data_IF_934408559808
#
_entry.id   IF_934408559808
#
_cell.length_a   1.000
_cell.length_b   1.000
_cell.length_c   1.000
_cell.angle_alpha   90.00
_cell.angle_beta   90.00
_cell.angle_gamma   90.00
#
_symmetry.space_group_name_H-M   'P 1'
#
loop_
_entity.id
_entity.type
_entity.pdbx_description
1 polymer ?
#
# COMPACT_ATOMS: atom_id res chain seq x y z
N UNK A 1 -47.56 17.63 -11.76
CA UNK A 1 -46.40 17.60 -12.69
C UNK A 1 -45.12 16.43 -12.24
N UNK A 2 -44.69 15.48 -12.91
CA UNK A 2 -43.41 14.66 -12.58
C UNK A 2 -42.40 14.86 -13.40
N UNK A 3 -41.18 15.49 -12.77
CA UNK A 3 -40.15 15.82 -13.62
C UNK A 3 -38.94 14.69 -13.13
N UNK A 4 -38.32 14.46 -13.65
CA UNK A 4 -36.72 13.65 -13.36
C UNK A 4 -35.49 14.47 -14.06
N UNK A 5 -34.50 15.12 -13.04
CA UNK A 5 -33.74 15.97 -13.65
C UNK A 5 -32.11 15.60 -13.20
N UNK A 6 -31.52 15.68 -14.44
CA UNK A 6 -29.68 15.30 -13.75
C UNK A 6 -29.03 16.63 -13.78
N UNK A 7 -28.62 16.86 -12.52
CA UNK A 7 -27.93 17.81 -11.54
C UNK A 7 -26.70 17.67 -11.51
N UNK A 8 -25.95 18.64 -12.00
CA UNK A 8 -24.46 19.15 -11.81
C UNK A 8 -24.28 19.08 -10.47
N UNK A 9 -23.25 18.15 -9.93
CA UNK A 9 -23.30 18.33 -7.90
C UNK A 9 -21.12 18.26 -8.39
N UNK A 10 -20.56 19.46 -7.84
CA UNK A 10 -19.15 19.67 -7.98
C UNK A 10 -18.76 18.94 -6.43
N UNK A 11 -17.84 18.07 -6.74
CA UNK A 11 -17.62 17.34 -5.43
C UNK A 11 -16.26 17.51 -4.75
N UNK A 12 -16.17 17.20 -3.90
CA UNK A 12 -14.81 17.32 -3.15
C UNK A 12 -13.85 15.82 -2.23
N UNK A 13 -13.12 15.57 -3.45
CA UNK A 13 -12.52 14.06 -3.07
C UNK A 13 -11.39 14.09 -2.34
N UNK A 14 -10.90 15.55 -1.67
CA UNK A 14 -9.77 15.02 -0.80
C UNK A 14 -9.62 13.71 -0.10
N UNK A 15 -10.53 13.13 0.62
CA UNK A 15 -10.92 12.49 1.58
C UNK A 15 -11.65 11.30 1.15
N UNK A 16 -11.70 11.39 0.10
CA UNK A 16 -12.20 9.46 -0.73
C UNK A 16 -11.17 8.78 -0.20
N UNK A 17 -12.12 7.30 0.11
CA UNK A 17 -13.55 7.34 0.25
C UNK A 17 -14.28 7.79 1.96
N UNK A 18 -13.41 8.27 2.10
CA UNK A 18 -14.58 9.15 3.72
C UNK A 18 -14.99 10.34 3.45
N UNK A 19 -15.11 10.45 2.29
CA UNK A 19 -16.38 11.40 1.75
C UNK A 19 -17.54 11.95 2.47
N UNK A 20 -18.09 13.27 2.31
CA UNK A 20 -19.26 13.44 2.86
C UNK A 20 -19.24 14.68 1.60
N UNK A 21 -20.34 14.60 0.61
CA UNK A 21 -20.59 15.19 -0.15
C UNK A 21 -21.97 16.48 -0.11
N UNK A 22 -21.97 17.65 -0.34
CA UNK A 22 -22.85 18.78 -0.88
C UNK A 22 -23.30 18.60 -1.96
N UNK A 23 -24.37 18.59 -2.11
CA UNK A 23 -25.04 18.90 -3.80
C UNK A 23 -26.15 19.69 -3.58
N UNK A 24 -25.96 21.31 -4.07
CA UNK A 24 -27.09 22.34 -4.24
C UNK A 24 -28.25 22.14 -4.98
N UNK A 25 -28.97 21.68 -5.43
CA UNK A 25 -30.22 22.04 -6.50
C UNK A 25 -30.80 23.63 -6.05
N UNK A 26 -30.70 24.02 -7.28
CA UNK A 26 -31.07 25.45 -7.64
C UNK A 26 -31.94 25.83 -8.58
N UNK A 27 -33.05 26.22 -8.18
CA UNK A 27 -34.37 26.51 -9.40
C UNK A 27 -34.35 28.05 -9.25
N UNK A 28 -33.79 28.88 -9.73
CA UNK A 28 -34.32 30.07 -10.64
C UNK A 28 -35.28 30.20 -11.37
N UNK A 29 -35.77 31.47 -11.33
CA UNK A 29 -36.61 32.21 -12.02
C UNK A 29 -36.48 32.36 -13.24
N UNK A 30 -36.65 31.60 -14.65
CA UNK A 30 -36.16 32.49 -16.03
C UNK A 30 -36.08 33.54 -16.66
N UNK A 31 -37.42 33.97 -16.53
CA UNK A 31 -38.11 35.42 -16.85
C UNK A 31 -38.02 36.86 -16.23
N UNK A 32 -38.95 36.15 -14.55
CA UNK A 32 -39.57 37.44 -14.45
C UNK A 32 -38.42 37.87 -12.90
N UNK A 33 -38.02 38.55 -12.73
CA UNK A 33 -37.75 39.17 -11.74
C UNK A 33 -37.47 39.24 -10.44
N UNK A 34 -37.10 39.42 -9.15
CA UNK A 34 -37.46 39.86 -8.15
C UNK A 34 -38.57 40.69 -7.63
N UNK A 35 -38.66 41.45 -8.57
CA UNK A 35 -40.00 42.46 -8.82
C UNK A 35 -41.00 41.94 -9.01
N UNK A 36 -40.95 41.12 -9.48
CA UNK A 36 -42.55 40.35 -10.47
C UNK A 36 -42.95 39.31 -9.63
N UNK A 37 -41.82 38.59 -9.27
CA UNK A 37 -42.05 36.89 -8.51
C UNK A 37 -40.98 36.70 -7.30
N UNK A 38 -41.30 36.07 -6.48
CA UNK A 38 -40.32 35.99 -4.96
C UNK A 38 -40.46 34.26 -4.55
N UNK A 39 -40.00 33.65 -4.79
CA UNK A 39 -40.04 32.58 -4.61
C UNK A 39 -39.66 31.86 -2.89
N UNK A 40 -40.71 31.42 -2.70
CA UNK A 40 -40.46 30.53 -1.06
C UNK A 40 -40.91 29.49 -0.90
N UNK A 41 -39.86 28.78 0.07
CA UNK A 41 -40.56 27.16 0.47
C UNK A 41 -41.88 27.21 1.16
N UNK A 42 -42.64 26.33 1.25
CA UNK A 42 -43.57 25.86 1.89
C UNK A 42 -43.17 25.83 3.87
N UNK A 43 -44.67 26.39 4.60
CA UNK A 43 -43.65 26.59 5.95
C UNK A 43 -43.93 25.48 6.63
N UNK A 44 -44.78 23.88 6.31
CA UNK A 44 -44.32 22.91 6.81
C UNK A 44 -44.25 22.21 6.03
N UNK A 45 -43.16 21.17 5.87
CA UNK A 45 -42.41 20.03 5.40
C UNK A 45 -41.90 20.45 3.58
N UNK A 46 -41.63 21.40 3.43
CA UNK A 46 -41.17 22.21 2.06
C UNK A 46 -40.61 20.73 1.12
N UNK A 47 -39.99 19.64 1.70
CA UNK A 47 -39.01 18.70 1.03
C UNK A 47 -39.52 17.27 1.44
N UNK A 48 -39.78 16.25 1.34
CA UNK A 48 -39.89 15.27 1.37
C UNK A 48 -39.22 13.97 0.98
N UNK A 49 -38.36 13.47 1.75
CA UNK A 49 -37.97 12.52 0.95
C UNK A 49 -38.10 11.27 0.97
N UNK A 50 -38.20 10.14 0.30
CA UNK A 50 -39.26 8.55 0.39
C UNK A 50 -38.25 7.95 0.96
N UNK A 51 -39.14 7.85 1.96
CA UNK A 51 -38.14 7.14 3.27
C UNK A 51 -37.33 5.65 3.34
N UNK A 52 -37.65 4.77 1.98
CA UNK A 52 -36.73 3.83 1.50
C UNK A 52 -35.72 3.74 0.65
N UNK A 53 -35.48 5.11 0.54
CA UNK A 53 -34.19 6.02 -0.63
C UNK A 53 -32.94 4.64 -0.39
N UNK A 54 -32.83 3.71 -0.76
CA UNK A 54 -31.72 3.08 -0.78
C UNK A 54 -30.62 3.26 -1.79
N UNK A 55 -29.72 4.17 -1.85
CA UNK A 55 -28.95 4.64 -2.59
C UNK A 55 -27.60 3.34 -2.54
N UNK A 56 -26.79 2.85 -3.67
CA UNK A 56 -25.76 1.61 -3.07
C UNK A 56 -23.99 2.13 -2.52
N UNK A 57 -24.10 3.47 -3.11
CA UNK A 57 -22.48 3.89 -2.68
C UNK A 57 -22.73 5.23 -1.82
N UNK A 58 -23.80 5.70 -1.73
CA UNK A 58 -24.58 6.93 -0.41
C UNK A 58 -25.66 6.87 0.53
N UNK A 59 -25.19 7.14 1.34
CA UNK A 59 -26.33 7.33 2.59
C UNK A 59 -26.44 8.65 2.39
N UNK A 60 -28.26 9.40 2.41
CA UNK A 60 -28.58 10.77 2.84
C UNK A 60 -28.42 10.83 4.11
N UNK A 61 -27.73 11.73 4.43
CA UNK A 61 -27.54 12.48 5.91
C UNK A 61 -28.50 13.79 6.49
N UNK A 62 -28.92 14.71 5.38
CA UNK A 62 -29.30 15.67 5.61
C UNK A 62 -29.69 16.24 4.60
N UNK A 63 -30.39 17.67 4.71
CA UNK A 63 -30.88 18.86 3.95
C UNK A 63 -30.86 19.99 4.35
N UNK A 64 -30.27 20.95 3.97
CA UNK A 64 -31.14 22.99 4.48
C UNK A 64 -31.57 23.44 3.23
N UNK A 65 -32.79 24.15 3.36
CA UNK A 65 -33.78 24.69 2.15
C UNK A 65 -33.15 26.28 2.54
N UNK A 66 -33.02 27.16 1.82
CA UNK A 66 -32.85 28.35 1.26
C UNK A 66 -33.30 28.96 0.18
N UNK A 67 -33.86 30.58 0.17
CA UNK A 67 -33.81 31.38 -0.36
C UNK A 67 -32.43 31.72 -0.98
N UNK A 68 -32.54 31.89 -2.46
CA UNK A 68 -31.21 33.10 -3.10
C UNK A 68 -31.78 33.64 -3.73
N UNK A 69 -30.60 34.55 -4.67
CA UNK A 69 -30.74 35.70 -5.77
C UNK A 69 -30.02 35.39 -6.76
N UNK A 70 -30.57 35.00 -7.93
CA UNK A 70 -29.65 34.50 -9.14
C UNK A 70 -29.61 36.05 -9.91
N UNK A 71 -27.57 36.38 -9.40
CA UNK A 71 -28.13 37.70 -10.00
C UNK A 71 -27.31 37.92 -11.43
N UNK A 72 -27.48 38.90 -12.53
CA UNK A 72 -27.36 38.48 -14.17
C UNK A 72 -27.34 39.88 -14.71
N UNK A 73 -26.66 39.97 -15.61
CA UNK A 73 -26.89 40.85 -16.59
C UNK A 73 -28.13 41.49 -16.93
N UNK A 74 -29.25 41.07 -17.01
CA UNK A 74 -30.61 41.45 -17.21
C UNK A 74 -31.15 41.50 -15.59
N UNK A 75 -30.63 41.37 -14.55
CA UNK A 75 -31.39 41.83 -13.25
C UNK A 75 -31.47 40.47 -12.53
N UNK A 76 -32.04 40.95 -11.26
CA UNK A 76 -31.97 40.11 -10.19
C UNK A 76 -33.33 39.05 -9.96
N UNK A 77 -32.70 37.72 -10.04
CA UNK A 77 -33.49 37.14 -10.48
C UNK A 77 -33.93 35.90 -9.08
N UNK A 78 -35.46 35.61 -8.53
CA UNK A 78 -35.51 34.95 -7.69
C UNK A 78 -35.17 33.50 -7.34
N UNK A 79 -34.32 32.68 -6.19
CA UNK A 79 -34.21 31.11 -6.49
C UNK A 79 -34.69 30.42 -5.64
N UNK A 80 -34.66 29.45 -5.57
CA UNK A 80 -35.04 28.67 -4.35
C UNK A 80 -33.44 27.41 -4.10
N UNK A 81 -32.92 27.18 -3.27
CA UNK A 81 -31.86 26.39 -3.18
C UNK A 81 -31.92 25.38 -1.91
N UNK A 82 -31.84 24.10 -2.37
CA UNK A 82 -31.84 23.20 -1.61
C UNK A 82 -30.42 22.53 -1.55
N UNK A 83 -29.82 22.49 -0.44
CA UNK A 83 -28.15 21.50 -0.19
C UNK A 83 -28.75 20.45 0.07
N UNK A 84 -28.33 19.33 -0.26
CA UNK A 84 -28.37 17.82 0.25
C UNK A 84 -26.99 17.36 0.33
N UNK A 85 -27.18 16.77 1.79
CA UNK A 85 -25.48 16.22 2.31
C UNK A 85 -25.67 14.38 1.81
N UNK A 86 -24.59 14.18 1.19
CA UNK A 86 -24.26 12.45 0.75
C UNK A 86 -23.12 12.37 1.25
N UNK A 87 -23.34 11.16 2.65
CA UNK A 87 -22.57 10.41 3.18
C UNK A 87 -21.74 9.44 2.28
N UNK A 88 -20.50 9.24 1.76
CA UNK A 88 -20.15 7.79 1.37
C UNK A 88 -20.39 6.69 1.77
N UNK A 89 -20.98 5.08 1.65
CA UNK A 89 -20.66 4.30 2.04
C UNK A 89 -19.45 3.54 1.64
N UNK A 90 -18.48 3.81 2.12
CA UNK A 90 -16.79 3.79 1.66
C UNK A 90 -16.43 1.92 1.89
N UNK A 91 -17.55 1.25 2.65
CA UNK A 91 -17.41 -0.22 3.06
C UNK A 91 -16.94 -1.56 1.63
N UNK A 92 -17.69 -1.12 1.00
CA UNK A 92 -16.66 -2.31 -0.48
C UNK A 92 -15.60 -1.99 -0.46
N UNK A 93 -15.07 -0.34 -0.76
CA UNK A 93 -13.68 -0.22 -1.23
C UNK A 93 -12.51 -0.23 -0.56
N UNK A 94 -12.93 -0.36 0.62
CA UNK A 94 -12.30 -0.34 2.20
C UNK A 94 -11.41 -1.84 2.29
N UNK A 95 -12.85 -2.84 1.64
CA UNK A 95 -12.01 -4.05 1.70
C UNK A 95 -11.40 -4.36 0.27
N UNK A 96 -11.58 -3.90 -0.36
CA UNK A 96 -11.03 -3.86 -2.08
C UNK A 96 -9.87 -3.51 -2.49
N UNK A 97 -9.12 -2.09 -1.71
CA UNK A 97 -7.56 -1.54 -1.51
C UNK A 97 -6.76 -1.51 -0.63
N UNK A 98 -7.70 -1.52 0.76
CA UNK A 98 -7.19 -1.34 1.59
C UNK A 98 -6.30 -2.80 2.26
N UNK A 99 -7.40 -3.92 2.61
CA UNK A 99 -6.70 -5.20 2.69
C UNK A 99 -6.07 -5.77 2.06
N UNK A 100 -5.87 -5.79 0.38
CA UNK A 100 -4.64 -6.22 -0.71
C UNK A 100 -3.71 -5.54 -0.17
N UNK A 101 -3.68 -4.31 -0.36
CA UNK A 101 -2.45 -3.46 0.05
C UNK A 101 -1.84 -4.12 1.39
N UNK A 102 -2.09 -3.79 2.52
CA UNK A 102 -1.94 -4.55 4.00
C UNK A 102 -1.33 -6.12 3.66
N UNK A 103 -1.75 -6.62 2.56
CA UNK A 103 -1.38 -8.38 2.49
C UNK A 103 -0.30 -8.39 1.68
N UNK A 104 0.06 -7.08 0.51
CA UNK A 104 1.23 -7.06 -0.08
C UNK A 104 2.80 -6.72 0.94
N UNK A 105 1.93 -5.75 1.54
CA UNK A 105 2.99 -5.10 3.10
C UNK A 105 3.93 -6.75 3.43
N UNK A 106 2.53 -7.47 4.18
CA UNK A 106 2.92 -8.83 4.53
C UNK A 106 3.46 -9.63 4.12
N UNK A 107 3.33 -10.04 2.84
CA UNK A 107 4.03 -10.70 1.90
C UNK A 107 5.04 -10.51 2.03
N UNK A 108 5.69 -9.00 1.53
CA UNK A 108 6.95 -8.48 1.04
C UNK A 108 7.64 -8.75 2.43
N UNK A 109 7.31 -9.42 3.66
CA UNK A 109 8.26 -8.89 5.13
C UNK A 109 8.73 -10.24 5.03
N UNK A 110 7.77 -11.50 4.90
CA UNK A 110 8.05 -12.76 5.40
C UNK A 110 10.08 -13.05 4.11
N UNK A 111 10.26 -12.68 3.31
CA UNK A 111 11.07 -12.92 2.87
C UNK A 111 12.55 -12.60 3.93
N UNK A 112 12.22 -11.78 4.69
CA UNK A 112 13.47 -11.42 5.71
C UNK A 112 13.38 -12.50 6.70
N UNK A 113 12.63 -13.80 7.00
CA UNK A 113 13.25 -14.79 7.90
C UNK A 113 13.74 -15.69 7.48
N UNK A 114 13.86 -15.71 6.18
CA UNK A 114 14.55 -16.87 5.37
C UNK A 114 16.21 -16.82 5.66
N UNK A 115 17.06 -17.53 6.06
CA UNK A 115 18.73 -18.14 5.92
C UNK A 115 19.14 -17.44 4.56
N UNK A 116 19.89 -16.58 4.74
CA UNK A 116 20.66 -16.71 3.16
C UNK A 116 21.67 -18.00 2.74
N UNK A 117 20.90 -19.36 2.94
CA UNK A 117 21.47 -19.97 2.20
C UNK A 117 21.78 -20.15 0.84
N UNK A 118 22.25 -20.53 -0.25
CA UNK A 118 22.23 -20.12 -1.59
C UNK A 118 21.19 -20.71 -2.60
N UNK A 119 20.48 -21.40 -1.94
CA UNK A 119 19.23 -21.40 -2.75
C UNK A 119 18.31 -20.72 -2.63
N UNK A 120 17.36 -19.70 -1.08
CA UNK A 120 16.96 -19.36 -0.43
C UNK A 120 17.29 -17.58 -0.97
N UNK A 121 18.24 -17.69 -1.43
CA UNK A 121 18.78 -16.11 -1.52
C UNK A 121 17.98 -15.87 -3.00
N UNK A 122 17.92 -16.57 -3.97
CA UNK A 122 17.11 -16.01 -5.10
C UNK A 122 15.67 -15.81 -4.80
N UNK A 123 15.31 -16.36 -3.53
CA UNK A 123 13.31 -16.09 -3.49
C UNK A 123 13.54 -14.94 -2.45
N UNK A 124 14.71 -14.49 -1.80
CA UNK A 124 14.66 -13.51 -0.82
C UNK A 124 14.61 -11.84 -2.39
N UNK A 125 15.46 -11.86 -3.01
CA UNK A 125 15.13 -11.01 -4.12
C UNK A 125 14.20 -10.96 -4.84
N UNK A 126 13.23 -12.38 -5.29
CA UNK A 126 12.71 -12.85 -6.64
C UNK A 126 10.77 -12.36 -5.67
N UNK A 127 10.51 -12.54 -4.53
CA UNK A 127 9.25 -12.45 -3.96
C UNK A 127 9.51 -11.12 -3.91
N UNK A 128 9.64 -9.59 -2.83
CA UNK A 128 9.26 -8.64 -2.75
C UNK A 128 9.14 -7.83 -4.02
N UNK A 129 9.93 -8.78 -4.95
CA UNK A 129 9.57 -7.58 -6.82
C UNK A 129 8.84 -8.05 -7.09
N UNK A 130 8.09 -9.54 -7.07
CA UNK A 130 6.98 -9.82 -7.56
C UNK A 130 5.75 -9.16 -6.92
N UNK A 131 5.71 -8.95 -5.58
CA UNK A 131 4.43 -8.25 -4.59
C UNK A 131 4.80 -6.94 -5.43
N UNK A 132 5.95 -6.32 -5.23
CA UNK A 132 5.84 -4.74 -6.32
C UNK A 132 4.91 -4.39 -7.37
N UNK A 133 5.53 -5.78 -8.20
CA UNK A 133 4.82 -5.37 -9.35
C UNK A 133 3.39 -5.94 -9.29
N UNK A 134 2.80 -6.96 -8.96
CA UNK A 134 1.79 -6.86 -8.41
C UNK A 134 1.24 -6.24 -7.68
N UNK A 135 1.34 -5.45 -6.31
CA UNK A 135 0.67 -4.33 -6.15
C UNK A 135 0.53 -3.00 -7.23
N UNK A 136 1.81 -2.69 -8.00
CA UNK A 136 1.89 -1.67 -8.99
C UNK A 136 0.78 -2.03 -10.20
N UNK A 137 0.69 -2.96 -10.25
CA UNK A 137 -0.72 -3.35 -11.37
C UNK A 137 -1.64 -3.31 -10.62
N UNK A 138 -2.18 -3.70 -9.06
CA UNK A 138 -3.27 -3.85 -9.06
C UNK A 138 -3.67 -2.00 -8.66
N UNK A 139 -3.12 -1.53 -8.31
CA UNK A 139 -3.24 0.12 -7.88
C UNK A 139 -3.35 0.34 -9.32
N UNK A 140 -3.07 0.83 -10.40
CA UNK A 140 -2.97 0.86 -11.62
C UNK A 140 -4.85 0.48 -11.94
N UNK A 141 -4.89 -0.82 -11.78
CA UNK A 141 -6.32 -1.20 -12.39
C UNK A 141 -7.39 -0.45 -11.50
N UNK A 142 -6.87 0.21 -10.39
CA UNK A 142 -8.16 0.40 -9.15
C UNK A 142 -8.33 1.89 -9.83
N UNK A 143 -6.92 3.19 -10.35
CA UNK A 143 -6.99 3.86 -10.66
C UNK A 143 -7.93 4.09 -12.38
N UNK A 144 -7.79 3.53 -12.67
CA UNK A 144 -8.61 3.41 -13.90
C UNK A 144 -10.56 3.39 -13.60
N UNK A 145 -10.63 2.18 -12.75
CA UNK A 145 -12.00 1.32 -12.91
C UNK A 145 -12.73 2.12 -11.78
N UNK A 146 -12.23 2.21 -10.71
CA UNK A 146 -12.80 2.66 -9.19
C UNK A 146 -12.70 4.37 -8.98
N UNK A 147 -11.47 4.98 -9.24
CA UNK A 147 -11.33 6.17 -8.93
C UNK A 147 -11.66 7.45 -10.04
N UNK A 148 -12.35 8.40 -9.79
CA UNK A 148 -12.18 9.44 -10.38
C UNK A 148 -10.83 10.45 -11.04
N UNK A 149 -10.79 10.84 -12.44
CA UNK A 149 -9.63 11.24 -12.72
C UNK A 149 -9.84 12.87 -11.61
N UNK A 150 -8.68 13.07 -10.79
CA UNK A 150 -8.49 14.27 -10.18
C UNK A 150 -7.33 15.03 -10.63
N UNK A 151 -6.89 15.92 -10.43
CA UNK A 151 -5.47 17.00 -10.26
C UNK A 151 -4.75 17.16 -9.03
N UNK A 152 -5.91 16.77 -7.90
CA UNK A 152 -5.58 16.91 -6.27
C UNK A 152 -5.21 14.89 -6.00
N UNK A 153 -4.34 15.37 -4.81
CA UNK A 153 -3.99 14.19 -3.80
C UNK A 153 -5.51 13.69 -3.23
N UNK A 154 -5.44 12.54 -3.12
CA UNK A 154 -6.27 11.98 -2.30
C UNK A 154 -6.20 11.38 -1.42
N UNK A 155 -7.09 10.42 0.16
CA UNK A 155 -6.51 9.86 0.98
C UNK A 155 -5.93 8.58 0.04
N UNK A 156 -7.02 8.07 -0.70
CA UNK A 156 -6.19 6.38 -1.25
C UNK A 156 -5.19 6.74 -1.73
N UNK A 157 -5.01 7.90 -2.50
CA UNK A 157 -3.52 7.98 -3.33
C UNK A 157 -2.24 7.93 -2.68
N UNK A 158 -2.58 8.96 -0.88
CA UNK A 158 -1.79 8.50 -0.12
C UNK A 158 -1.18 7.48 0.38
N UNK A 159 -2.75 6.82 0.56
CA UNK A 159 -2.21 5.06 1.27
C UNK A 159 -1.76 4.11 0.39
N UNK A 160 -2.04 4.24 -1.31
CA UNK A 160 -1.40 3.41 -2.26
C UNK A 160 0.29 3.55 -2.47
N UNK A 161 0.35 4.83 -2.21
CA UNK A 161 1.57 5.40 -2.21
C UNK A 161 2.90 5.24 -0.94
N UNK A 162 2.13 5.22 -0.36
CA UNK A 162 2.85 5.02 1.08
C UNK A 162 3.28 3.63 1.08
N UNK A 163 2.06 2.73 1.36
CA UNK A 163 2.52 1.00 0.74
C UNK A 163 3.07 0.72 0.10
N UNK A 164 3.59 1.32 -1.28
CA UNK A 164 4.21 0.92 -1.67
C UNK A 164 5.82 1.57 -2.25
N UNK A 165 6.05 2.86 -1.62
CA UNK A 165 6.86 3.15 -0.87
C UNK A 165 8.33 2.34 -0.17
N UNK A 166 6.97 1.84 1.22
CA UNK A 166 7.42 0.39 1.83
C UNK A 166 7.99 -0.92 1.27
N UNK A 167 7.01 -0.92 0.43
CA UNK A 167 7.28 -2.54 -0.53
C UNK A 167 8.72 -2.40 -1.19
N UNK A 168 9.40 -1.10 -2.02
CA UNK A 168 10.07 -0.84 -2.62
C UNK A 168 11.54 -0.63 -1.50
N UNK A 169 11.37 -0.07 -0.72
CA UNK A 169 12.01 0.42 0.85
C UNK A 169 12.58 -1.56 1.10
N UNK A 170 11.42 -2.28 1.25
CA UNK A 170 11.73 -3.48 1.80
C UNK A 170 13.20 -4.61 0.65
N UNK A 171 12.35 -4.46 -0.65
CA UNK A 171 12.96 -4.73 -1.46
C UNK A 171 14.39 -3.92 -1.93
N UNK A 172 15.02 -3.29 -1.75
CA UNK A 172 16.15 -2.08 -1.76
C UNK A 172 16.96 -2.93 -0.34
N UNK A 173 16.65 -2.76 0.92
CA UNK A 173 17.02 -3.65 1.79
C UNK A 173 17.21 -4.81 1.41
N UNK A 174 16.95 -6.25 1.06
CA UNK A 174 17.10 -7.69 0.50
C UNK A 174 18.19 -7.40 -0.61
N UNK A 175 18.01 -6.74 -1.27
CA UNK A 175 19.01 -6.39 -2.31
C UNK A 175 20.34 -5.97 -1.90
N UNK A 176 20.08 -4.98 -0.84
CA UNK A 176 21.61 -3.83 0.07
C UNK A 176 22.13 -5.36 0.64
N UNK A 177 21.04 -6.24 1.36
CA UNK A 177 22.09 -7.45 1.98
C UNK A 177 22.75 -8.35 1.49
N UNK A 178 21.75 -8.80 0.21
CA UNK A 178 22.33 -9.95 -0.82
C UNK A 178 23.67 -9.49 -1.64
N UNK A 179 23.35 -8.26 -1.64
CA UNK A 179 25.59 -7.36 -2.48
C UNK A 179 26.12 -7.71 -1.73
N UNK A 180 25.67 -7.03 -0.36
CA UNK A 180 27.15 -7.13 0.92
C UNK A 180 28.04 -8.51 0.85
N UNK A 181 26.51 -9.69 1.00
CA UNK A 181 27.09 -11.25 1.09
C UNK A 181 27.83 -11.53 -0.22
N UNK A 182 27.38 -11.28 -1.51
CA UNK A 182 28.54 -11.70 -2.50
C UNK A 182 29.39 -10.96 -2.82
N UNK A 183 29.73 -9.93 -1.96
CA UNK A 183 30.99 -9.17 -1.80
C UNK A 183 31.62 -10.05 -1.19
N UNK A 184 31.38 -9.83 0.13
CA UNK A 184 32.32 -11.59 0.77
C UNK A 184 32.92 -12.36 0.20
N UNK A 185 31.67 -13.29 -0.14
CA UNK A 185 31.60 -14.54 -1.08
C UNK A 185 32.96 -14.55 -1.74
N UNK A 186 33.03 -13.10 -2.84
CA UNK A 186 33.88 -12.97 -3.88
C UNK A 186 35.34 -12.63 -3.32
N UNK A 187 35.58 -11.94 -2.32
CA UNK A 187 36.73 -11.78 -1.60
C UNK A 187 37.29 -12.89 -0.90
N UNK A 188 36.59 -13.67 -0.15
CA UNK A 188 37.03 -14.96 0.11
C UNK A 188 37.39 -15.75 -0.91
N UNK A 189 36.84 -16.15 -2.00
CA UNK A 189 37.33 -16.66 -3.43
C UNK A 189 38.61 -16.09 -3.87
N UNK A 190 39.15 -14.88 -3.98
CA UNK A 190 40.16 -14.63 -4.13
C UNK A 190 41.41 -14.59 -2.99
N UNK A 191 41.31 -14.56 -2.04
CA UNK A 191 42.12 -14.75 -0.99
C UNK A 191 42.31 -16.53 -0.74
N UNK A 192 41.51 -17.67 -1.96
CA UNK A 192 42.36 -18.89 -1.67
C UNK A 192 42.85 -19.17 -2.50
N UNK A 193 42.86 -18.48 -4.32
CA UNK A 193 43.95 -18.76 -5.56
C UNK A 193 45.33 -18.73 -4.95
N UNK A 194 45.75 -19.70 -4.71
CA UNK A 194 47.55 -19.85 -4.48
C UNK A 194 47.97 -19.04 -5.18
N UNK A 195 49.11 -17.93 -4.87
CA UNK A 195 49.62 -17.33 -5.81
C UNK A 195 50.56 -18.28 -6.35
N UNK A 196 50.33 -18.66 -7.54
CA UNK A 196 51.87 -19.45 -8.40
C UNK A 196 53.06 -18.21 -8.33
N UNK A 197 54.31 -18.80 -7.44
CA UNK A 197 55.09 -17.73 -7.02
C UNK A 197 55.62 -18.71 -8.77
N UNK A 198 56.25 -18.10 -9.63
CA UNK A 198 57.20 -18.15 -10.72
C UNK A 198 58.80 -17.73 -10.37
N UNK A 199 59.39 -18.69 -9.67
CA UNK A 199 60.91 -18.66 -9.54
C UNK A 199 61.50 -20.30 -9.47
N UNK A 200 62.09 -20.81 -10.50
CA UNK A 200 62.90 -21.90 -10.09
C UNK A 200 63.58 -23.01 -9.52
N UNK A 201 63.48 -24.32 -9.92
CA UNK A 201 64.32 -25.63 -9.47
C UNK A 201 64.67 -25.88 -10.59
N UNK A 202 65.91 -26.17 -10.88
CA UNK A 202 66.04 -26.69 -12.09
C UNK A 202 66.61 -28.90 -11.25
N UNK A 203 66.31 -29.54 -12.50
CA UNK A 203 67.26 -30.92 -12.56
C UNK A 203 66.87 -31.99 -11.00
N UNK A 204 66.25 -32.66 -11.74
CA UNK A 204 66.61 -34.13 -11.09
C UNK A 204 65.38 -35.56 -12.03
N UNK A 205 66.51 -35.80 -12.94
CA UNK A 205 65.90 -36.83 -13.60
C UNK A 205 65.47 -37.66 -12.87
N UNK A 206 64.33 -38.87 -13.80
CA UNK A 206 63.36 -39.80 -13.13
C UNK A 206 62.44 -40.55 -13.75
N UNK A 207 62.58 -40.99 -14.81
CA UNK A 207 61.26 -41.88 -15.37
C UNK A 207 60.92 -42.75 -14.64
N UNK A 208 59.61 -42.41 -14.30
CA UNK A 208 58.86 -43.78 -13.87
C UNK A 208 57.35 -43.70 -14.27
N UNK A 209 57.02 -44.44 -15.52
CA UNK A 209 55.26 -44.16 -15.44
C UNK A 209 55.00 -45.72 -14.68
N UNK A 210 53.59 -45.60 -13.79
CA UNK A 210 53.01 -46.90 -13.15
C UNK A 210 51.94 -45.26 -13.56
N UNK A 211 50.63 -46.24 -14.34
CA UNK A 211 49.17 -46.42 -14.12
C UNK A 211 48.49 -47.03 -13.25
N UNK A 212 48.05 -46.70 -12.60
CA UNK A 212 46.95 -47.27 -12.04
C UNK A 212 45.49 -46.15 -11.74
N UNK A 213 44.19 -46.47 -12.78
CA UNK A 213 42.90 -46.03 -12.18
C UNK A 213 42.38 -47.44 -11.56
N UNK A 214 42.26 -47.55 -10.43
CA UNK A 214 40.87 -48.30 -9.70
C UNK A 214 40.21 -47.48 -8.76
N UNK A 215 38.43 -47.27 -9.54
CA UNK A 215 37.66 -47.02 -9.12
C UNK A 215 36.89 -47.89 -7.94
N UNK A 216 36.71 -47.50 -6.34
CA UNK A 216 35.97 -49.07 -5.89
C UNK A 216 35.12 -47.83 -5.31
N UNK A 217 33.32 -47.37 -5.61
CA UNK A 217 32.53 -47.11 -5.04
C UNK A 217 31.87 -48.71 -3.56
N UNK A 218 31.86 -48.44 -2.48
CA UNK A 218 30.84 -49.04 -1.86
C UNK A 218 30.84 -48.14 -0.73
N UNK A 219 29.17 -47.70 -0.32
CA UNK A 219 28.77 -47.41 0.93
C UNK A 219 28.20 -48.01 2.15
N UNK A 220 27.83 -47.41 3.48
CA UNK A 220 27.02 -48.00 4.53
C UNK A 220 27.97 -48.05 5.41
N UNK A 221 26.96 -47.17 6.59
CA UNK A 221 26.91 -46.43 7.64
C UNK A 221 27.36 -45.77 9.02
N UNK A 222 28.13 -45.17 9.51
CA UNK A 222 28.11 -45.66 11.58
C UNK A 222 26.79 -44.38 11.36
N UNK A 223 26.07 -44.79 11.69
CA UNK A 223 25.15 -44.07 12.96
C UNK A 223 25.63 -43.65 13.87
N UNK A 224 25.70 -41.80 14.15
CA UNK A 224 25.76 -41.48 15.48
C UNK A 224 24.91 -40.84 15.88
N UNK A 225 24.49 -41.52 16.99
CA UNK A 225 23.41 -40.91 17.79
C UNK A 225 23.83 -39.62 18.52
N UNK A 226 23.31 -38.86 18.01
CA UNK A 226 23.07 -37.46 18.74
C UNK A 226 22.00 -36.78 18.94
N UNK A 227 21.52 -36.95 20.34
CA UNK A 227 20.38 -36.92 21.17
C UNK A 227 20.54 -35.82 22.08
N UNK A 228 20.90 -34.39 20.95
CA UNK A 228 21.34 -33.47 21.39
C UNK A 228 20.26 -32.09 21.31
N UNK A 229 19.82 -32.04 22.59
CA UNK A 229 18.59 -31.09 23.13
C UNK A 229 18.68 -29.88 22.16
N UNK A 230 17.05 -29.78 21.83
CA UNK A 230 16.66 -28.30 20.84
C UNK A 230 17.35 -27.25 21.46
N UNK A 231 17.24 -26.97 22.77
CA UNK A 231 17.63 -25.55 23.63
C UNK A 231 18.64 -25.50 24.13
N UNK A 232 19.60 -26.28 23.10
CA UNK A 232 21.04 -26.05 23.03
C UNK A 232 21.44 -25.54 21.76
N UNK A 233 20.61 -25.74 21.26
CA UNK A 233 20.98 -25.67 19.67
C UNK A 233 21.23 -24.09 18.87
N UNK A 234 19.74 -24.49 20.37
CA UNK A 234 18.78 -22.53 19.62
C UNK A 234 19.87 -21.68 20.85
N UNK A 235 20.75 -22.00 21.43
CA UNK A 235 21.43 -21.38 22.57
C UNK A 235 22.98 -20.96 21.86
N UNK A 236 23.07 -22.06 21.34
CA UNK A 236 24.35 -21.79 20.14
C UNK A 236 23.99 -20.90 19.19
N UNK A 237 22.50 -21.04 18.61
CA UNK A 237 22.29 -20.01 17.08
C UNK A 237 22.14 -18.79 17.53
N UNK A 238 21.88 -18.51 19.00
CA UNK A 238 21.78 -17.20 19.73
C UNK A 238 23.53 -16.23 20.15
N UNK A 239 24.21 -17.24 19.94
CA UNK A 239 25.64 -16.72 20.67
C UNK A 239 26.70 -16.98 19.14
N UNK A 240 26.48 -16.97 18.02
CA UNK A 240 27.24 -17.18 16.96
C UNK A 240 27.56 -15.63 16.38
N UNK A 241 28.91 -15.23 16.27
CA UNK A 241 29.24 -13.66 15.78
C UNK A 241 28.26 -13.40 14.51
N UNK A 242 27.24 -13.02 14.48
CA UNK A 242 26.73 -12.73 13.34
C UNK A 242 26.68 -11.69 12.51
N UNK A 243 27.27 -12.13 11.49
CA UNK A 243 27.56 -11.26 10.18
C UNK A 243 27.15 -10.06 10.08
N UNK A 244 27.67 -8.91 10.08
CA UNK A 244 26.93 -7.16 9.70
C UNK A 244 25.75 -7.65 8.94
N UNK A 245 25.47 -8.55 7.77
CA UNK A 245 24.51 -8.74 7.27
C UNK A 245 22.85 -9.43 8.28
N UNK A 246 23.50 -9.95 8.85
CA UNK A 246 22.17 -10.66 9.94
C UNK A 246 22.26 -9.65 11.20
N UNK A 247 22.96 -8.92 11.51
CA UNK A 247 22.24 -7.38 12.46
C UNK A 247 21.60 -6.82 11.58
N UNK A 248 21.62 -6.46 10.01
CA UNK A 248 20.79 -5.71 9.23
C UNK A 248 19.52 -6.11 9.14
N UNK A 249 19.45 -7.55 8.64
CA UNK A 249 17.91 -8.19 8.73
C UNK A 249 17.50 -8.73 10.27
N UNK A 250 17.78 -8.53 11.19
CA UNK A 250 17.44 -8.06 12.70
C UNK A 250 16.99 -6.74 12.84
N UNK A 251 17.21 -5.74 12.51
CA UNK A 251 16.87 -4.52 12.58
C UNK A 251 15.94 -4.03 11.70
N UNK A 252 16.03 -4.89 10.53
CA UNK A 252 14.90 -4.65 9.43
C UNK A 252 13.47 -5.41 9.92
N UNK A 253 13.46 -6.16 10.90
CA UNK A 253 12.38 -7.88 11.22
C UNK A 253 11.53 -6.80 12.43
N UNK A 254 12.18 -5.60 12.61
CA UNK A 254 11.18 -4.97 14.04
C UNK A 254 11.21 -3.03 13.38
N UNK A 255 11.71 -3.02 12.69
CA UNK A 255 11.71 -1.65 12.28
C UNK A 255 10.49 -1.92 11.18
N UNK A 256 10.41 -2.29 10.03
CA UNK A 256 9.48 -1.86 9.10
C UNK A 256 8.38 -2.34 9.62
N UNK A 257 8.01 -3.06 10.31
CA UNK A 257 6.08 -3.96 10.67
C UNK A 257 6.34 -2.47 11.52
N UNK A 258 6.60 -1.94 12.91
CA UNK A 258 6.48 -0.47 13.49
C UNK A 258 6.44 0.26 12.79
N UNK A 259 7.00 0.31 12.13
CA UNK A 259 6.73 1.67 11.26
C UNK A 259 5.18 2.10 10.26
N UNK A 260 5.23 0.43 10.09
CA UNK A 260 3.91 0.20 9.37
C UNK A 260 3.02 0.57 9.95
N UNK A 261 2.92 0.14 11.06
CA UNK A 261 1.31 0.16 12.29
C UNK A 261 0.95 1.36 12.87
N UNK A 262 2.67 2.26 12.78
CA UNK A 262 2.51 3.72 13.04
C UNK A 262 2.12 4.36 11.77
N UNK A 263 1.82 4.03 10.86
CA UNK A 263 1.88 4.55 9.54
C UNK A 263 -0.11 5.12 9.87
N UNK A 264 -0.43 2.84 9.67
CA UNK A 264 -1.99 2.93 10.01
C UNK A 264 -2.70 3.62 10.75
N UNK A 265 -2.30 3.97 12.07
CA UNK A 265 -2.44 4.74 13.39
C UNK A 265 -2.92 5.84 12.76
N UNK A 266 -2.01 6.98 12.35
CA UNK A 266 -1.83 7.65 11.82
C UNK A 266 -2.81 8.20 10.68
N UNK A 267 -2.85 7.22 9.60
CA UNK A 267 -3.90 7.58 8.62
C UNK A 267 -4.77 7.33 8.93
N UNK A 268 -5.77 6.28 9.84
CA UNK A 268 -6.64 5.78 10.30
C UNK A 268 -7.04 7.10 11.42
N UNK A 269 -6.43 7.67 11.99
CA UNK A 269 -6.49 8.62 12.70
C UNK A 269 -6.78 10.36 11.96
N UNK A 270 -6.06 10.87 10.83
CA UNK A 270 -5.90 11.44 10.19
C UNK A 270 -7.69 11.72 9.22
N UNK A 271 -7.91 10.63 8.70
CA UNK A 271 -8.90 10.44 7.30
C UNK A 271 -9.77 9.74 8.08
N UNK A 272 -10.15 9.15 8.78
CA UNK A 272 -11.44 8.15 9.31
C UNK A 272 -12.26 8.71 10.27
N UNK A 273 -11.29 9.79 11.03
CA UNK A 273 -11.90 10.71 12.18
C UNK A 273 -13.02 11.62 11.71
N UNK A 274 -14.37 11.68 11.72
CA UNK A 274 -14.99 12.30 11.30
C UNK A 274 -14.92 13.63 11.42
N UNK A 275 -14.29 14.64 10.23
CA UNK A 275 -14.88 16.38 10.74
C UNK A 275 -16.20 16.39 11.27
N UNK A 276 -16.83 16.57 12.36
CA UNK A 276 -18.28 16.99 12.65
C UNK A 276 -18.09 18.46 11.76
N UNK A 277 -19.30 18.07 11.00
CA UNK A 277 -19.74 19.27 10.27
C UNK A 277 -19.91 20.39 11.49
N UNK A 278 -18.99 21.57 11.25
CA UNK A 278 -19.24 22.96 12.22
C UNK A 278 -20.56 23.28 12.15
N UNK A 279 -21.38 22.92 13.62
CA UNK A 279 -22.40 23.56 13.82
C UNK A 279 -22.69 25.21 13.57
N UNK A 280 -21.50 25.81 12.88
CA UNK A 280 -21.20 27.39 12.35
C UNK A 280 -22.47 27.36 11.30
N UNK A 281 -23.33 26.27 10.52
CA UNK A 281 -23.88 26.86 9.73
C UNK A 281 -25.59 26.40 9.93
N UNK A 282 -25.79 26.02 11.50
CA UNK A 282 -27.45 26.05 11.95
C UNK A 282 -27.79 27.07 12.20
#
# INVERSE_FOLDING_TARGET
>A
MRLTLKLSCPMNLKRYPFDTQSCSVIMPSYKYTTEDIVFAFQLHQPVEFYKDILMRNYKLTGHILGSCTSRTITGDYSCLRAEIWFQRMSRSLDVLVFIPCAMYVLLSWIPLWLDNTGAATRTRLTVPALVLIAMASTVSRLRDSEFPRTSYTKAVDVWTAVTLAFVIALWIDVAVVELVVRRRQGETVKKMEPKVDDENFEDADGIELVENSKGNAKNGPARRNDQGSWQTTIRNWLKAPRSTADKVDLVSRIVFPVAFLLFVVIYIRNYTVKVDVPEEWL
#
